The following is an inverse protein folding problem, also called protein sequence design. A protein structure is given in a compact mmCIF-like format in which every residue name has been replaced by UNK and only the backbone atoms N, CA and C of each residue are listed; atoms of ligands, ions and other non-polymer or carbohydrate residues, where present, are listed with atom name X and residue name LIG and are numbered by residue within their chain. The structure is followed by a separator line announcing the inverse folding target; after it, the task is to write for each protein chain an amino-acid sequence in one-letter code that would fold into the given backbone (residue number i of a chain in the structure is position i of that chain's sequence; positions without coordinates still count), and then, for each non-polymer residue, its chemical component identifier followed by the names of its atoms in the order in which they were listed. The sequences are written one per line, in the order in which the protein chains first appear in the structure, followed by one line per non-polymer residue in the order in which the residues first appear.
data_IF_970439586857
#
_entry.id   IF_970439586857
#
_cell.length_a   1.000
_cell.length_b   1.000
_cell.length_c   1.000
_cell.angle_alpha   90.00
_cell.angle_beta   90.00
_cell.angle_gamma   90.00
#
_symmetry.space_group_name_H-M   'P 1'
#
loop_
_entity.id
_entity.type
_entity.pdbx_description
1 polymer ?
#
# COMPACT_ATOMS: atom_id res chain seq x y z
N UNK A 1 41.00 19.03 -15.09
CA UNK A 1 39.59 17.99 -14.92
C UNK A 1 39.51 17.83 -13.79
N UNK A 2 37.95 18.18 -12.97
CA UNK A 2 38.40 18.09 -11.77
C UNK A 2 37.68 16.62 -11.21
N UNK A 3 38.84 16.57 -9.66
CA UNK A 3 38.46 15.48 -9.00
C UNK A 3 37.73 15.12 -7.98
N UNK A 4 36.35 14.33 -8.82
CA UNK A 4 34.77 14.37 -7.77
C UNK A 4 34.57 12.98 -8.60
N UNK A 5 34.92 11.68 -9.16
CA UNK A 5 34.49 10.68 -9.49
C UNK A 5 33.26 10.42 -8.43
N UNK A 6 33.55 10.15 -7.15
CA UNK A 6 32.74 9.99 -5.64
C UNK A 6 31.91 10.70 -6.03
N UNK A 7 31.50 12.47 -5.92
CA UNK A 7 30.27 12.89 -5.98
C UNK A 7 29.40 12.81 -7.35
N UNK A 8 30.04 12.61 -8.21
CA UNK A 8 29.00 12.09 -9.62
C UNK A 8 29.00 10.67 -9.76
N UNK A 9 29.27 9.84 -8.97
CA UNK A 9 28.56 8.72 -8.47
C UNK A 9 27.64 8.55 -7.53
N UNK A 10 27.88 9.33 -6.90
CA UNK A 10 26.34 9.70 -5.57
C UNK A 10 24.89 10.51 -6.23
N UNK A 11 25.89 11.23 -7.07
CA UNK A 11 24.90 11.80 -7.83
C UNK A 11 23.80 11.14 -8.54
N UNK A 12 24.81 10.28 -9.86
CA UNK A 12 24.30 8.93 -10.14
C UNK A 12 22.88 8.42 -9.19
N UNK A 13 23.68 7.56 -8.23
CA UNK A 13 22.69 6.92 -7.80
C UNK A 13 21.63 7.52 -6.95
N UNK A 14 21.72 9.06 -6.54
CA UNK A 14 20.71 10.18 -6.54
C UNK A 14 19.40 10.36 -7.13
N UNK A 15 20.23 10.18 -8.74
CA UNK A 15 18.92 10.32 -9.97
C UNK A 15 18.36 8.90 -10.31
N UNK A 16 18.65 7.96 -9.81
CA UNK A 16 18.07 6.43 -10.07
C UNK A 16 17.39 6.09 -9.12
N UNK A 17 17.55 6.93 -7.65
CA UNK A 17 17.00 6.60 -6.59
C UNK A 17 15.28 7.56 -7.10
N UNK A 18 15.60 8.87 -7.34
CA UNK A 18 14.47 9.53 -7.94
C UNK A 18 13.95 8.99 -9.23
N UNK A 19 14.45 8.57 -10.00
CA UNK A 19 13.74 8.08 -11.20
C UNK A 19 12.46 6.55 -10.96
N UNK A 20 13.16 6.02 -10.20
CA UNK A 20 12.18 4.74 -9.34
C UNK A 20 11.12 5.15 -8.59
N UNK A 21 11.59 6.56 -7.91
CA UNK A 21 10.29 6.85 -6.82
C UNK A 21 8.81 7.69 -8.13
N UNK A 22 9.29 7.59 -9.24
CA UNK A 22 8.44 8.50 -10.19
C UNK A 22 7.93 7.32 -10.90
N UNK A 23 8.31 5.90 -10.82
CA UNK A 23 7.44 5.01 -11.94
C UNK A 23 6.18 4.69 -11.71
N UNK A 24 5.03 5.22 -11.92
CA UNK A 24 3.38 4.75 -11.54
C UNK A 24 3.11 3.77 -12.42
N UNK A 25 3.14 2.37 -11.69
CA UNK A 25 2.93 1.47 -11.81
C UNK A 25 1.12 1.25 -12.07
N UNK A 26 0.98 1.21 -13.41
CA UNK A 26 -1.01 1.19 -13.67
C UNK A 26 -0.92 -0.20 -13.37
N UNK A 27 -1.23 -0.56 -12.67
CA UNK A 27 -2.13 -2.05 -12.22
C UNK A 27 -3.68 -1.90 -12.66
N UNK A 28 -3.50 -3.06 -13.69
CA UNK A 28 -5.21 -3.34 -14.26
C UNK A 28 -5.45 -4.19 -13.64
N UNK A 29 -6.48 -3.64 -12.38
CA UNK A 29 -7.10 -4.23 -11.85
C UNK A 29 -8.55 -4.38 -11.40
N UNK A 30 -9.43 -5.22 -11.68
CA UNK A 30 -10.92 -5.15 -11.65
C UNK A 30 -11.50 -3.72 -10.39
N UNK A 31 -12.56 -3.44 -10.68
CA UNK A 31 -12.90 -2.65 -9.29
C UNK A 31 -13.04 -2.75 -8.22
N UNK A 32 -13.59 -4.10 -8.01
CA UNK A 32 -13.36 -4.49 -6.43
C UNK A 32 -12.44 -4.82 -5.98
N UNK A 33 -11.10 -4.85 -6.88
CA UNK A 33 -9.38 -5.17 -6.40
C UNK A 33 -8.79 -4.14 -6.07
N UNK A 34 -9.39 -2.70 -6.96
CA UNK A 34 -8.63 -1.17 -6.79
C UNK A 34 -9.62 -0.85 -5.28
N UNK A 35 -10.78 -1.75 -5.05
CA UNK A 35 -11.47 -0.50 -3.57
C UNK A 35 -10.48 -1.43 -2.44
N UNK A 36 -10.03 -2.98 -2.83
CA UNK A 36 -9.40 -3.60 -1.94
C UNK A 36 -8.58 -3.03 -1.41
N UNK A 37 -7.42 -2.59 -2.81
CA UNK A 37 -5.97 -2.24 -2.23
C UNK A 37 -5.91 -0.59 -2.12
N UNK A 38 -7.22 0.26 -2.09
CA UNK A 38 -7.18 1.37 -1.43
C UNK A 38 -7.42 1.19 -0.05
N UNK A 39 -8.36 0.88 0.59
CA UNK A 39 -8.74 0.21 1.31
C UNK A 39 -7.49 -0.13 2.34
N UNK A 40 -6.55 -1.12 2.12
CA UNK A 40 -5.65 -2.01 2.48
C UNK A 40 -4.31 -0.55 2.68
N UNK A 41 -4.37 0.26 1.63
CA UNK A 41 -3.15 1.22 1.45
C UNK A 41 -3.59 2.21 2.88
N UNK A 42 -5.10 2.82 3.08
CA UNK A 42 -5.27 3.10 3.82
C UNK A 42 -4.99 3.10 5.54
N UNK A 43 -4.87 1.84 5.34
CA UNK A 43 -5.00 0.73 6.84
C UNK A 43 -3.10 0.68 7.38
N UNK A 44 -2.50 0.42 6.40
CA UNK A 44 -1.07 0.40 5.88
C UNK A 44 -0.46 2.30 6.61
N UNK A 45 -1.19 2.70 6.33
CA UNK A 45 -0.39 4.14 5.80
C UNK A 45 -1.18 4.59 7.45
N UNK A 46 -2.32 4.25 7.91
CA UNK A 46 -2.25 4.33 9.40
C UNK A 46 -1.19 3.72 10.78
N UNK A 47 -1.10 2.73 10.38
CA UNK A 47 0.39 1.67 10.64
C UNK A 47 1.61 2.69 10.58
N UNK A 48 1.95 3.20 9.42
CA UNK A 48 2.78 4.41 9.07
C UNK A 48 3.13 5.48 10.48
N UNK A 49 1.50 6.11 10.46
CA UNK A 49 1.41 7.04 10.77
C UNK A 49 1.47 7.07 12.36
N UNK A 50 1.19 5.93 12.99
CA UNK A 50 1.46 5.52 14.15
C UNK A 50 2.52 5.11 15.07
N UNK A 51 3.59 4.93 13.49
CA UNK A 51 5.13 4.79 14.24
C UNK A 51 5.24 3.01 14.25
N UNK A 52 4.26 2.39 13.77
CA UNK A 52 4.34 0.78 13.81
C UNK A 52 4.77 0.37 13.49
N UNK A 53 5.30 0.62 11.58
CA UNK A 53 6.15 0.32 10.57
C UNK A 53 7.37 0.50 10.39
N UNK A 54 8.66 -0.44 10.85
CA UNK A 54 9.71 -0.15 10.34
C UNK A 54 10.61 -0.98 9.42
N UNK A 55 12.17 -0.97 8.25
CA UNK A 55 11.87 -1.18 7.55
C UNK A 55 12.11 -2.96 8.26
N UNK A 56 12.03 -3.59 8.78
CA UNK A 56 12.11 -4.94 9.60
C UNK A 56 10.40 -5.28 9.25
N UNK A 57 9.69 -4.93 9.73
CA UNK A 57 8.76 -5.50 9.55
C UNK A 57 7.59 -5.25 8.96
N UNK A 58 7.94 -4.39 7.73
CA UNK A 58 6.59 -3.93 6.78
C UNK A 58 6.38 -4.59 5.79
N UNK A 59 6.68 -5.92 5.45
CA UNK A 59 5.48 -6.80 4.66
C UNK A 59 5.08 -7.56 5.88
N UNK A 60 4.84 -7.78 7.15
CA UNK A 60 3.94 -8.14 7.90
C UNK A 60 3.03 -7.35 8.23
N UNK A 61 2.96 -5.61 7.91
CA UNK A 61 2.29 -4.66 8.06
C UNK A 61 1.65 -4.43 6.98
N UNK A 62 2.02 -4.78 5.80
CA UNK A 62 0.95 -5.01 4.76
C UNK A 62 0.48 -5.87 4.27
N UNK A 63 0.91 -7.01 5.30
CA UNK A 63 0.11 -8.33 4.79
C UNK A 63 -1.36 -8.59 6.06
N UNK A 64 -0.75 -7.59 7.19
CA UNK A 64 -1.95 -7.24 7.58
C UNK A 64 -2.88 -6.37 7.77
N UNK A 65 -2.55 -5.26 7.05
CA UNK A 65 -3.68 -4.28 6.37
C UNK A 65 -4.35 -4.94 4.86
N UNK A 66 -3.79 -5.46 4.08
CA UNK A 66 -4.49 -6.79 3.33
C UNK A 66 -5.25 -7.61 3.91
N UNK A 67 -4.96 -8.58 5.04
CA UNK A 67 -5.99 -9.20 5.93
C UNK A 67 -7.51 -8.14 6.78
N UNK A 68 -7.09 -7.24 6.85
CA UNK A 68 -8.14 -6.74 7.79
C UNK A 68 -8.70 -6.08 6.54
N UNK A 69 -8.19 -5.64 5.29
CA UNK A 69 -9.75 -4.90 4.12
C UNK A 69 -10.30 -6.27 3.95
N UNK A 70 -9.52 -7.12 3.85
CA UNK A 70 -10.85 -8.37 3.79
C UNK A 70 -11.49 -8.54 4.59
N UNK A 71 -11.34 -8.76 5.63
CA UNK A 71 -12.55 -9.05 7.19
C UNK A 71 -13.51 -7.84 6.82
N UNK A 72 -13.01 -6.66 6.88
CA UNK A 72 -14.13 -5.39 6.43
C UNK A 72 -14.72 -5.73 5.14
N UNK A 73 -14.34 -5.80 4.30
CA UNK A 73 -15.67 -6.33 3.16
C UNK A 73 -16.51 -7.58 3.54
N UNK A 74 -15.57 -8.53 3.86
CA UNK A 74 -16.88 -9.80 4.32
C UNK A 74 -17.64 -9.22 5.28
N UNK A 75 -17.32 -8.28 6.31
CA UNK A 75 -18.28 -8.29 7.37
C UNK A 75 -19.48 -7.19 7.13
N UNK A 76 -19.45 -6.61 5.61
CA UNK A 76 -20.22 -5.51 5.16
C UNK A 76 -21.39 -6.63 4.33
N UNK A 77 -20.66 -7.42 3.62
CA UNK A 77 -21.49 -8.42 2.48
C UNK A 77 -22.25 -9.17 3.99
N UNK A 78 -21.78 -9.95 5.02
CA UNK A 78 -23.04 -10.22 6.02
C UNK A 78 -23.77 -9.52 6.15
N UNK A 79 -23.72 -8.57 7.20
CA UNK A 79 -24.84 -6.90 7.11
C UNK A 79 -25.24 -6.83 6.17
N UNK A 80 -24.91 -6.56 4.71
CA UNK A 80 -25.90 -6.22 3.64
C UNK A 80 -27.03 -7.64 3.80
N UNK A 81 -26.53 -9.07 3.80
CA UNK A 81 -27.71 -9.89 3.13
C UNK A 81 -28.31 -10.77 5.02
N UNK A 82 -27.47 -9.64 6.22
CA UNK A 82 -28.59 -10.04 7.16
C UNK A 82 -30.18 -9.14 7.08
N UNK A 83 -29.92 -8.26 6.42
CA UNK A 83 -30.67 -7.12 6.54
C UNK A 83 -31.65 -7.50 5.21
N UNK A 84 -31.26 -7.95 4.26
CA UNK A 84 -31.58 -8.32 2.88
C UNK A 84 -33.35 -9.18 3.67
N UNK A 85 -32.12 -10.54 4.39
CA UNK A 85 -33.62 -11.42 4.64
C UNK A 85 -34.56 -10.56 5.58
N UNK A 86 -34.43 -9.49 6.41
CA UNK A 86 -35.64 -8.78 7.29
C UNK A 86 -36.54 -8.64 6.11
N UNK A 87 -36.21 -8.35 5.69
CA UNK A 87 -37.23 -7.49 4.31
C UNK A 87 -39.03 -8.50 3.88
N UNK A 88 -38.11 -9.27 3.85
CA UNK A 88 -39.33 -10.82 3.54
C UNK A 88 -39.85 -11.53 5.23
#
# INVERSE_FOLDING_TARGET
MSDNTALDEAMKMMDRHNAHQTETHYFDLQENEKTLVQTAGRIYGSYIEAGLVTPENKDEYINTAIHDAIRIASRIEDIVSDAEEQID
#
